data_IF_663173277016
#
_entry.id   IF_663173277016
#
_cell.length_a   1.000
_cell.length_b   1.000
_cell.length_c   1.000
_cell.angle_alpha   90.00
_cell.angle_beta   90.00
_cell.angle_gamma   90.00
#
_symmetry.space_group_name_H-M   'P 1'
#
loop_
_entity.id
_entity.type
_entity.pdbx_description
1 polymer ?
#
# COMPACT_ATOMS: atom_id res chain seq x y z
N UNK A 1 15.49 -1.66 2.16
CA UNK A 1 14.19 -2.27 1.57
C UNK A 1 13.33 -2.19 3.10
N UNK A 2 13.20 -2.13 3.90
CA UNK A 2 11.84 -1.32 5.30
C UNK A 2 11.40 -0.09 5.17
N UNK A 3 12.43 0.87 5.06
CA UNK A 3 11.85 2.23 4.31
C UNK A 3 10.87 2.41 3.08
N UNK A 4 11.77 1.78 2.20
CA UNK A 4 10.51 1.78 0.91
C UNK A 4 9.08 0.70 1.34
N UNK A 5 9.54 -0.33 2.08
CA UNK A 5 8.07 -1.03 2.38
C UNK A 5 7.20 -0.20 3.04
N UNK A 6 7.67 0.40 3.64
CA UNK A 6 6.60 1.21 4.52
C UNK A 6 6.35 2.68 4.11
N UNK A 7 6.78 3.17 3.39
CA UNK A 7 5.99 4.79 2.31
C UNK A 7 5.23 3.69 1.51
N UNK A 8 5.48 2.48 0.59
CA UNK A 8 4.72 2.02 -0.12
C UNK A 8 3.65 1.66 0.35
N UNK A 9 3.55 1.24 2.27
CA UNK A 9 2.20 1.14 3.02
C UNK A 9 1.57 2.48 3.29
N UNK A 10 2.39 3.36 3.59
CA UNK A 10 1.74 5.03 3.64
C UNK A 10 1.40 5.32 2.65
N UNK A 11 1.40 5.22 1.07
CA UNK A 11 0.83 5.45 0.02
C UNK A 11 -0.46 5.01 -0.05
N UNK A 12 -0.27 3.33 0.06
CA UNK A 12 -1.85 2.96 -0.33
C UNK A 12 -2.49 2.86 0.69
N UNK A 13 -2.29 3.42 2.08
CA UNK A 13 -2.96 3.87 3.13
C UNK A 13 -3.74 5.60 2.62
N UNK A 14 -3.12 6.26 1.74
CA UNK A 14 -3.45 7.61 1.31
C UNK A 14 -4.43 7.61 0.44
N UNK A 15 -3.94 6.43 -0.37
CA UNK A 15 -4.88 6.43 -2.09
C UNK A 15 -6.47 6.15 -1.92
N UNK A 16 -6.89 5.30 -1.29
CA UNK A 16 -7.83 5.25 0.00
C UNK A 16 -9.01 6.05 0.37
N UNK A 17 -7.92 7.23 1.06
CA UNK A 17 -8.59 8.35 2.00
C UNK A 17 -8.89 9.14 0.97
N UNK A 18 -8.05 9.11 -0.24
CA UNK A 18 -7.72 10.49 -1.38
C UNK A 18 -9.14 10.16 -2.31
N UNK A 19 -9.18 8.95 -1.98
CA UNK A 19 -10.79 8.57 -3.25
C UNK A 19 -12.10 8.64 -2.53
N UNK A 20 -12.23 8.19 -1.12
CA UNK A 20 -13.01 8.68 -0.11
C UNK A 20 -13.37 10.05 -0.18
N UNK A 21 -12.86 11.04 -0.09
CA UNK A 21 -12.77 11.96 0.05
C UNK A 21 -13.37 12.68 -1.49
N UNK A 22 -12.58 12.56 -2.09
CA UNK A 22 -13.59 12.77 -3.48
C UNK A 22 -14.66 12.18 -3.76
N UNK A 23 -15.04 10.92 -3.38
CA UNK A 23 -16.05 10.44 -3.31
C UNK A 23 -17.69 11.35 -2.78
N UNK A 24 -17.03 11.92 -1.81
CA UNK A 24 -17.86 13.20 -1.04
C UNK A 24 -18.09 14.28 -1.32
N UNK A 25 -17.46 14.71 -2.30
CA UNK A 25 -17.11 16.20 -3.03
C UNK A 25 -17.92 15.45 -3.98
N UNK A 26 -18.11 14.44 -5.05
CA UNK A 26 -18.53 14.38 -6.64
C UNK A 26 -20.39 14.05 -5.95
N UNK A 27 -20.89 13.51 -4.39
CA UNK A 27 -21.75 13.38 -3.91
C UNK A 27 -22.46 14.63 -3.63
N UNK A 28 -21.57 16.02 -3.18
CA UNK A 28 -21.88 17.27 -2.46
C UNK A 28 -22.34 17.78 -4.15
N UNK A 29 -21.74 17.59 -5.01
CA UNK A 29 -21.67 18.29 -6.24
C UNK A 29 -22.68 17.86 -7.32
N UNK A 30 -23.21 16.43 -7.01
CA UNK A 30 -24.71 15.64 -7.55
C UNK A 30 -25.65 16.14 -6.93
N UNK A 31 -25.74 16.09 -5.58
CA UNK A 31 -26.62 16.80 -4.64
C UNK A 31 -27.04 17.98 -5.25
N UNK A 32 -26.39 19.15 -5.28
CA UNK A 32 -26.53 20.54 -6.18
C UNK A 32 -27.15 20.70 -7.18
N UNK A 33 -26.74 20.15 -8.18
CA UNK A 33 -26.90 20.62 -9.30
C UNK A 33 -28.25 19.56 -10.39
N UNK A 34 -28.61 18.28 -9.31
CA UNK A 34 -29.87 17.86 -10.02
C UNK A 34 -29.94 17.75 -11.89
N UNK A 35 -29.40 16.08 -11.64
CA UNK A 35 -29.75 15.81 -13.04
C UNK A 35 -29.52 14.56 -13.32
N UNK A 36 -30.08 13.65 -14.71
CA UNK A 36 -29.64 12.30 -14.94
C UNK A 36 -28.31 12.20 -14.82
N UNK A 37 -27.69 13.09 -16.08
CA UNK A 37 -26.11 12.32 -16.39
C UNK A 37 -25.28 12.74 -14.97
N UNK A 38 -25.49 13.79 -14.53
CA UNK A 38 -24.59 13.69 -13.21
C UNK A 38 -24.68 12.30 -11.86
N UNK A 39 -25.88 12.29 -11.74
CA UNK A 39 -26.04 11.11 -10.97
C UNK A 39 -25.58 9.33 -11.48
N UNK A 40 -25.56 9.66 -13.06
CA UNK A 40 -24.55 8.51 -13.57
C UNK A 40 -23.21 8.59 -13.27
N UNK A 41 -22.47 10.09 -13.68
CA UNK A 41 -21.45 10.10 -13.11
C UNK A 41 -21.03 9.71 -11.79
N UNK A 42 -21.86 9.99 -10.65
CA UNK A 42 -21.68 9.96 -9.38
C UNK A 42 -21.64 8.19 -9.08
N UNK A 43 -22.76 7.36 -9.63
CA UNK A 43 -22.48 5.99 -9.37
C UNK A 43 -21.58 5.05 -10.12
N UNK A 44 -21.04 6.36 -11.49
CA UNK A 44 -19.33 5.15 -12.11
C UNK A 44 -18.65 5.69 -10.93
N UNK A 45 -18.45 7.26 -10.75
CA UNK A 45 -17.59 7.25 -9.91
C UNK A 45 -17.75 6.49 -8.13
N UNK A 46 -18.43 6.09 -7.85
CA UNK A 46 -19.08 5.33 -6.74
C UNK A 46 -18.68 3.86 -6.70
N UNK A 47 -18.65 3.63 -7.87
CA UNK A 47 -18.61 1.89 -8.46
C UNK A 47 -16.72 1.57 -8.06
N UNK A 48 -16.25 2.82 -8.27
CA UNK A 48 -14.75 2.15 -8.48
C UNK A 48 -14.28 2.17 -7.35
N UNK A 49 -14.86 2.05 -6.13
CA UNK A 49 -13.85 1.71 -4.87
C UNK A 49 -13.48 0.87 -4.57
N UNK A 50 -13.63 -0.65 -5.00
CA UNK A 50 -13.45 -1.52 -5.33
C UNK A 50 -12.18 -1.54 -5.71
N UNK A 51 -11.80 -0.79 -6.60
CA UNK A 51 -10.37 -0.78 -7.36
C UNK A 51 -9.19 0.10 -6.67
N UNK A 52 -9.69 1.12 -6.09
CA UNK A 52 -9.26 1.25 -4.90
C UNK A 52 -9.14 0.88 -3.68
N UNK A 53 -10.56 -0.32 -3.17
CA UNK A 53 -9.62 -0.97 -2.08
C UNK A 53 -8.51 -2.45 -2.45
N UNK A 54 -8.47 -2.42 -3.64
CA UNK A 54 -7.79 -3.63 -4.05
C UNK A 54 -5.97 -2.79 -4.43
N UNK A 55 -5.96 -1.57 -5.00
CA UNK A 55 -4.75 -1.00 -4.86
C UNK A 55 -4.71 -1.02 -3.73
N UNK A 56 -5.16 -0.68 -2.39
CA UNK A 56 -4.50 -0.64 -0.75
C UNK A 56 -4.41 -2.01 -0.60
N UNK A 57 -4.90 -2.95 -0.99
CA UNK A 57 -4.41 -4.15 -0.29
C UNK A 57 -3.47 -4.68 -1.26
N UNK A 58 -2.92 -4.75 -2.25
CA UNK A 58 -1.64 -5.10 -3.20
C UNK A 58 -0.29 -4.35 -2.82
N UNK A 59 -0.61 -3.19 -2.50
CA UNK A 59 0.38 -2.51 -2.13
C UNK A 59 0.61 -2.43 -0.55
N UNK A 60 -0.25 -3.24 0.37
CA UNK A 60 -0.06 -3.71 1.69
C UNK A 60 0.74 -4.90 1.36
N UNK A 61 0.33 -5.43 0.60
CA UNK A 61 0.83 -6.90 0.30
C UNK A 61 2.50 -6.67 -0.06
N UNK A 62 2.55 -5.83 -1.22
CA UNK A 62 4.17 -5.65 -1.89
C UNK A 62 5.17 -4.98 -1.01
N UNK A 63 4.42 -4.44 0.43
CA UNK A 63 4.96 -3.45 1.56
C UNK A 63 5.23 -4.69 2.58
N UNK A 64 4.53 -5.58 2.77
CA UNK A 64 4.92 -6.61 3.69
C UNK A 64 6.02 -7.82 3.07
N UNK A 65 5.74 -8.30 1.78
CA UNK A 65 6.90 -9.05 1.45
C UNK A 65 8.48 -8.15 1.30
N UNK A 66 7.94 -7.30 0.79
CA UNK A 66 9.82 -6.17 1.26
C UNK A 66 10.24 -6.18 2.59
N UNK A 67 9.61 -6.31 3.52
CA UNK A 67 9.78 -6.13 4.76
C UNK A 67 10.29 -7.69 5.30
N UNK A 68 9.16 -8.76 4.78
CA UNK A 68 9.97 -10.14 4.95
C UNK A 68 11.58 -10.37 4.31
N UNK A 69 11.76 -9.79 3.26
CA UNK A 69 12.73 -10.00 2.15
C UNK A 69 14.24 -9.24 2.82
N UNK A 70 13.62 -7.75 3.39
CA UNK A 70 14.51 -7.09 4.42
C UNK A 70 15.18 -8.18 5.67
N UNK A 71 14.14 -8.79 6.48
CA UNK A 71 14.10 -9.68 7.18
C UNK A 71 14.92 -10.97 6.96
N UNK A 72 14.85 -11.73 5.95
CA UNK A 72 15.53 -12.96 5.49
C UNK A 72 16.94 -12.60 5.41
N UNK A 73 16.78 -11.36 4.26
CA UNK A 73 18.66 -11.38 4.51
C UNK A 73 19.50 -10.39 5.19
N UNK A 74 18.99 -10.06 6.34
CA UNK A 74 19.66 -9.62 7.88
C UNK A 74 20.35 -11.02 8.53
N UNK A 75 19.05 -12.19 8.22
CA UNK A 75 18.79 -13.08 9.12
C UNK A 75 20.23 -14.30 8.72
N UNK A 76 20.11 -14.01 7.37
CA UNK A 76 21.47 -14.63 6.37
C UNK A 76 22.67 -14.03 6.72
N UNK A 77 22.96 -13.11 6.61
CA UNK A 77 24.16 -12.11 6.96
C UNK A 77 24.93 -12.50 8.21
N UNK A 78 23.64 -12.17 9.20
CA UNK A 78 24.51 -12.39 10.60
C UNK A 78 24.50 -14.08 10.77
N UNK A 79 24.04 -14.59 10.22
CA UNK A 79 24.35 -16.45 10.36
C UNK A 79 26.27 -16.49 9.34
N UNK A 80 25.83 -16.08 8.87
CA UNK A 80 27.35 -16.00 7.43
C UNK A 80 28.32 -15.76 8.68
N UNK A 81 28.40 -14.30 9.23
CA UNK A 81 29.22 -13.62 9.90
C UNK A 81 29.81 -14.35 11.25
N UNK A 82 28.33 -14.92 11.70
CA UNK A 82 29.12 -16.15 13.22
C UNK A 82 29.91 -16.93 12.48
N UNK A 83 29.18 -17.59 11.66
CA UNK A 83 30.26 -19.07 11.17
C UNK A 83 31.44 -18.56 10.82
N UNK A 84 31.54 -17.49 9.53
CA UNK A 84 33.05 -17.00 9.57
C UNK A 84 34.03 -16.58 11.26
N UNK A 85 33.28 -15.82 11.87
CA UNK A 85 34.00 -15.85 13.28
C UNK A 85 34.68 -16.84 14.10
N UNK A 86 33.93 -17.94 14.20
CA UNK A 86 34.02 -19.02 14.53
C UNK A 86 34.88 -19.82 14.01
N UNK A 87 34.94 -20.00 12.30
CA UNK A 87 36.43 -20.42 11.84
C UNK A 87 37.39 -19.86 11.88
N UNK A 88 37.60 -18.39 12.10
CA UNK A 88 38.45 -17.61 12.00
C UNK A 88 39.10 -17.78 13.58
N UNK A 89 38.45 -18.09 14.67
CA UNK A 89 38.99 -18.51 15.71
C UNK A 89 39.63 -19.83 15.88
N UNK A 90 39.39 -20.75 14.92
CA UNK A 90 40.30 -22.02 14.98
C UNK A 90 41.85 -22.13 14.46
N UNK A 91 42.60 -20.92 13.88
CA UNK A 91 43.87 -20.91 13.70
C UNK A 91 44.51 -19.84 14.90
#
# INVERSE_FOLDING_TARGET
MRDKAQNIKTVGDKILTLYTEMLQEVNNTAGSMKGTTIETEKKQFASMQTIFETFKIDMINYSTFLTTAAENYEAVEQQGTQMAQEQGKVF
#
